data_IF_094090067271
#
_entry.id   IF_094090067271
#
_cell.length_a   1.000
_cell.length_b   1.000
_cell.length_c   1.000
_cell.angle_alpha   90.00
_cell.angle_beta   90.00
_cell.angle_gamma   90.00
#
_symmetry.space_group_name_H-M   'P 1'
#
loop_
_entity.id
_entity.type
_entity.pdbx_description
1 polymer ?
#
# COMPACT_ATOMS: atom_id res chain seq x y z
N UNK A 1 -11.34 -6.73 22.87
CA UNK A 1 -12.16 -5.85 21.99
C UNK A 1 -12.56 -6.91 21.15
N UNK A 2 -14.27 -6.87 21.16
CA UNK A 2 -14.70 -7.73 19.32
C UNK A 2 -13.97 -7.73 18.31
N UNK A 3 -13.72 -9.12 17.66
CA UNK A 3 -13.06 -8.68 15.97
C UNK A 3 -13.59 -7.53 15.25
N UNK A 4 -13.29 -6.53 14.93
CA UNK A 4 -14.49 -5.33 13.97
C UNK A 4 -14.65 -6.15 13.10
N UNK A 5 -15.81 -5.66 12.98
CA UNK A 5 -16.39 -6.10 11.48
C UNK A 5 -16.27 -5.02 10.02
N UNK A 6 -16.16 -5.61 9.03
CA UNK A 6 -16.60 -4.54 7.64
C UNK A 6 -17.42 -3.62 8.38
N UNK A 7 -17.54 -2.71 7.79
CA UNK A 7 -18.39 -1.35 7.84
C UNK A 7 -18.73 -0.98 9.32
N UNK A 8 -18.39 -1.95 10.29
CA UNK A 8 -19.11 -1.52 12.20
C UNK A 8 -18.69 -0.03 12.20
N UNK A 9 -18.80 0.25 13.74
CA UNK A 9 -18.49 1.49 14.24
C UNK A 9 -16.93 2.01 14.09
N UNK A 10 -15.65 0.95 14.39
CA UNK A 10 -14.44 0.90 14.36
C UNK A 10 -14.29 1.44 13.12
N UNK A 11 -14.78 0.98 12.07
CA UNK A 11 -14.08 1.01 10.46
C UNK A 11 -14.96 2.10 9.94
N UNK A 12 -15.58 2.80 10.37
CA UNK A 12 -16.74 3.59 9.92
C UNK A 12 -15.71 4.90 10.57
N UNK A 13 -15.35 5.35 11.81
CA UNK A 13 -14.49 6.04 12.37
C UNK A 13 -13.22 6.12 11.81
N UNK A 14 -12.93 5.12 11.61
CA UNK A 14 -11.40 5.10 10.36
C UNK A 14 -11.45 5.74 9.20
N UNK A 15 -12.71 5.50 8.44
CA UNK A 15 -12.94 5.79 7.09
C UNK A 15 -13.23 7.45 7.61
N UNK A 16 -13.95 7.84 8.45
CA UNK A 16 -14.15 9.24 8.34
C UNK A 16 -12.77 9.98 9.13
N UNK A 17 -11.90 9.53 9.88
CA UNK A 17 -10.38 10.00 10.31
C UNK A 17 -9.50 10.11 8.72
N UNK A 18 -9.32 9.26 7.95
CA UNK A 18 -8.93 8.94 6.80
C UNK A 18 -9.29 10.17 5.66
N UNK A 19 -10.73 10.07 5.84
CA UNK A 19 -11.10 11.38 5.16
C UNK A 19 -10.56 12.70 5.62
N UNK A 20 -10.43 13.06 6.58
CA UNK A 20 -10.45 14.46 7.26
C UNK A 20 -8.83 14.05 7.65
N UNK A 21 -8.22 13.54 7.74
CA UNK A 21 -6.67 13.82 7.82
C UNK A 21 -6.12 13.86 5.94
N UNK A 22 -7.08 13.34 5.14
CA UNK A 22 -6.83 14.07 3.61
C UNK A 22 -7.19 14.99 3.43
N UNK A 23 -8.12 15.95 3.84
CA UNK A 23 -9.02 16.98 3.44
C UNK A 23 -7.89 17.97 4.09
N UNK A 24 -7.54 17.73 5.34
CA UNK A 24 -6.55 18.74 6.12
C UNK A 24 -5.02 18.49 5.70
N UNK A 25 -4.47 17.75 5.17
CA UNK A 25 -3.23 17.61 4.35
C UNK A 25 -2.64 18.43 3.25
N UNK A 26 -3.81 18.30 2.43
CA UNK A 26 -4.53 19.01 0.75
C UNK A 26 -4.78 20.47 1.52
N UNK A 27 -5.59 21.04 2.30
CA UNK A 27 -6.02 22.03 2.75
C UNK A 27 -4.73 23.14 2.97
N UNK A 28 -4.41 22.48 4.39
CA UNK A 28 -3.32 23.08 4.67
C UNK A 28 -1.54 23.09 3.83
N UNK A 29 -1.46 21.91 3.46
CA UNK A 29 -0.30 21.99 3.11
C UNK A 29 -0.01 21.38 1.34
N UNK A 30 -1.11 21.17 0.77
CA UNK A 30 -0.52 21.49 -0.73
C UNK A 30 0.47 22.35 -1.36
N UNK A 31 0.60 23.34 -0.67
CA UNK A 31 1.72 24.42 -1.60
C UNK A 31 3.20 23.74 -0.40
N UNK A 32 3.28 23.15 0.72
CA UNK A 32 4.16 23.28 0.92
C UNK A 32 5.94 22.98 0.04
N UNK A 33 7.02 23.39 1.03
CA UNK A 33 7.75 23.29 0.55
C UNK A 33 8.42 21.68 0.54
N UNK A 34 9.24 21.47 -0.33
CA UNK A 34 9.80 20.00 -1.31
C UNK A 34 10.61 19.34 0.38
N UNK A 35 10.93 20.14 1.04
CA UNK A 35 11.68 20.15 2.05
C UNK A 35 10.90 19.76 3.17
N UNK A 36 9.41 20.19 3.56
CA UNK A 36 8.79 19.58 4.03
C UNK A 36 7.76 18.19 4.24
N UNK A 37 7.81 18.00 2.76
CA UNK A 37 7.36 16.77 2.30
C UNK A 37 8.07 15.80 2.52
N UNK A 38 9.41 16.04 2.23
CA UNK A 38 10.06 14.98 2.41
C UNK A 38 10.13 14.74 4.52
N UNK A 39 10.88 15.83 5.00
CA UNK A 39 10.21 15.53 6.31
C UNK A 39 8.68 14.98 6.20
N UNK A 40 7.41 15.26 6.20
CA UNK A 40 6.51 14.38 6.57
C UNK A 40 6.46 12.85 5.89
N UNK A 41 7.25 12.26 4.58
CA UNK A 41 7.53 11.29 4.16
C UNK A 41 8.53 10.49 5.10
N UNK A 42 9.22 11.31 5.88
CA UNK A 42 10.06 10.58 6.45
C UNK A 42 9.70 9.77 8.23
N UNK A 43 8.32 10.76 8.35
CA UNK A 43 7.39 10.84 9.65
C UNK A 43 6.49 9.69 9.63
N UNK A 44 6.12 9.35 8.32
CA UNK A 44 5.21 8.25 8.09
C UNK A 44 5.97 7.25 8.07
N UNK A 45 6.84 7.04 7.05
CA UNK A 45 7.57 5.92 7.41
C UNK A 45 7.83 5.15 8.78
N UNK A 46 8.68 6.49 9.46
CA UNK A 46 9.09 6.15 10.64
C UNK A 46 7.48 5.34 11.86
N UNK A 47 6.58 5.84 11.48
CA UNK A 47 5.50 5.73 11.84
C UNK A 47 5.25 3.91 11.37
N UNK A 48 5.19 4.00 10.27
CA UNK A 48 5.12 2.45 9.80
C UNK A 48 5.98 1.50 10.07
N UNK A 49 7.37 1.96 9.95
CA UNK A 49 8.04 1.11 10.50
C UNK A 49 8.21 0.67 12.16
N UNK A 50 7.72 1.42 12.82
CA UNK A 50 7.44 1.10 14.50
C UNK A 50 6.81 0.05 14.52
N UNK A 51 4.85 0.79 13.97
CA UNK A 51 4.36 -0.49 13.87
C UNK A 51 4.52 -1.99 13.15
N UNK A 52 5.09 -1.92 12.35
CA UNK A 52 4.97 -2.94 11.72
C UNK A 52 6.50 -4.03 12.16
N UNK A 53 7.36 -3.50 13.21
CA UNK A 53 7.81 -3.98 14.07
C UNK A 53 7.64 -4.52 15.14
N UNK A 54 6.53 -3.69 15.66
CA UNK A 54 5.64 -4.34 16.66
C UNK A 54 4.39 -5.50 16.10
N UNK A 55 4.30 -5.55 14.99
CA UNK A 55 3.66 -6.87 14.64
C UNK A 55 4.57 -7.85 14.45
N UNK A 56 5.44 -7.22 13.67
CA UNK A 56 6.60 -8.71 13.27
C UNK A 56 6.87 -9.56 14.46
N UNK A 57 7.35 -8.98 15.72
CA UNK A 57 7.08 -9.57 16.75
C UNK A 57 5.75 -10.00 17.22
N UNK A 58 4.77 -9.43 17.39
CA UNK A 58 3.19 -9.93 18.01
C UNK A 58 3.10 -11.40 16.70
N UNK A 59 3.32 -11.65 15.98
CA UNK A 59 3.22 -12.33 15.04
C UNK A 59 5.01 -13.78 14.89
N UNK A 60 5.22 -13.30 15.66
CA UNK A 60 6.53 -14.25 15.55
C UNK A 60 6.91 -14.42 16.88
N UNK A 61 5.84 -14.43 18.40
CA UNK A 61 6.29 -14.98 19.83
C UNK A 61 4.35 -15.58 19.82
N UNK A 62 5.19 -16.91 20.15
CA UNK A 62 4.14 -18.01 20.23
C UNK A 62 4.57 -18.66 21.92
N UNK A 63 3.27 -18.78 22.70
CA UNK A 63 3.37 -19.60 24.07
C UNK A 63 3.18 -20.64 24.44
N UNK A 64 3.76 -21.49 24.62
CA UNK A 64 3.99 -22.75 24.53
C UNK A 64 4.46 -23.19 25.84
N UNK A 65 3.46 -23.98 26.59
CA UNK A 65 4.03 -24.46 27.82
C UNK A 65 4.46 -23.72 29.20
N UNK A 66 3.59 -22.54 29.06
CA UNK A 66 3.85 -21.40 29.99
C UNK A 66 5.36 -20.48 29.62
N UNK A 67 5.94 -20.91 28.28
CA UNK A 67 7.03 -20.04 27.66
C UNK A 67 6.95 -19.44 26.36
N UNK A 68 7.64 -18.13 26.40
CA UNK A 68 7.49 -17.51 24.49
C UNK A 68 9.11 -18.00 23.69
N UNK A 69 8.13 -19.23 23.31
CA UNK A 69 8.67 -19.51 21.75
C UNK A 69 9.04 -18.32 20.35
N UNK A 70 9.86 -18.50 19.83
CA UNK A 70 9.98 -17.76 18.55
C UNK A 70 9.55 -18.57 17.78
N UNK A 71 8.43 -18.87 16.93
CA UNK A 71 7.49 -19.51 16.01
C UNK A 71 7.12 -18.54 14.95
N UNK A 72 7.83 -18.24 13.76
CA UNK A 72 7.63 -16.74 13.03
C UNK A 72 6.59 -17.40 12.01
N UNK A 73 5.80 -16.94 11.90
CA UNK A 73 4.22 -16.97 10.55
C UNK A 73 5.03 -16.06 9.46
N UNK A 74 5.25 -16.80 8.84
CA UNK A 74 5.92 -16.34 7.56
C UNK A 74 5.24 -15.64 6.35
N UNK A 75 3.69 -16.13 6.41
CA UNK A 75 2.75 -15.31 5.65
C UNK A 75 2.57 -14.02 5.98
N UNK A 76 2.57 -13.44 7.22
CA UNK A 76 2.92 -11.77 7.72
C UNK A 76 4.12 -11.32 7.19
N UNK A 77 5.21 -11.95 6.40
CA UNK A 77 6.47 -11.11 6.30
C UNK A 77 6.09 -9.45 5.30
N UNK A 78 6.71 -8.91 5.61
CA UNK A 78 5.89 -7.17 5.60
C UNK A 78 6.69 -6.87 3.93
N UNK A 79 6.32 -8.00 2.98
CA UNK A 79 6.44 -7.80 1.23
C UNK A 79 5.35 -8.28 0.63
N UNK A 80 3.92 -7.88 1.18
CA UNK A 80 2.72 -7.62 0.71
C UNK A 80 2.59 -6.49 -0.43
N UNK A 81 1.98 -6.39 -1.60
CA UNK A 81 1.53 -5.22 -2.01
C UNK A 81 1.25 -4.19 -1.52
N UNK A 82 0.33 -4.01 -0.68
CA UNK A 82 -0.13 -3.03 0.90
C UNK A 82 1.17 -2.59 1.03
N UNK A 83 2.46 -3.40 1.91
CA UNK A 83 3.36 -3.22 2.51
C UNK A 83 4.74 -2.49 1.63
N UNK A 84 4.49 -2.33 0.57
CA UNK A 84 5.45 -1.65 -0.31
C UNK A 84 5.76 -0.10 -0.30
N UNK A 85 4.56 0.88 0.93
CA UNK A 85 5.01 2.42 1.12
C UNK A 85 6.25 1.85 1.99
N UNK A 86 6.86 1.00 2.79
CA UNK A 86 7.83 0.76 3.61
C UNK A 86 9.00 0.78 3.05
N UNK A 87 8.86 0.34 1.53
CA UNK A 87 10.57 0.75 0.69
C UNK A 87 9.91 1.90 -0.34
N UNK A 88 9.20 2.20 -0.43
CA UNK A 88 8.76 3.41 -1.30
C UNK A 88 9.24 5.01 -0.66
N UNK A 89 8.35 5.25 0.70
CA UNK A 89 8.51 6.48 1.82
C UNK A 89 9.98 6.60 1.54
N UNK A 90 10.61 6.23 2.06
CA UNK A 90 12.40 6.31 2.09
C UNK A 90 13.26 6.92 0.90
N UNK A 91 12.52 6.58 -0.28
CA UNK A 91 12.99 6.84 -1.31
C UNK A 91 12.50 8.54 -1.91
N UNK A 92 11.23 9.05 -1.38
CA UNK A 92 10.37 10.08 -1.55
C UNK A 92 11.38 11.01 -0.37
N UNK A 93 11.56 10.13 0.47
CA UNK A 93 11.91 11.47 1.79
C UNK A 93 13.36 11.43 1.19
N UNK A 94 14.27 10.47 1.19
CA UNK A 94 15.53 11.22 1.47
C UNK A 94 16.66 10.59 0.13
N UNK A 95 15.65 10.20 -1.06
CA UNK A 95 16.24 10.47 -2.69
C UNK A 95 17.06 11.54 -2.95
N UNK A 96 17.88 11.75 -4.09
CA UNK A 96 17.95 12.73 -4.40
C UNK A 96 16.84 13.32 -5.76
N UNK A 97 16.57 14.49 -5.56
CA UNK A 97 15.76 15.06 -7.11
C UNK A 97 15.85 14.37 -8.36
N UNK A 98 14.77 13.49 -8.82
CA UNK A 98 15.23 13.18 -10.29
C UNK A 98 14.31 12.25 -10.81
N UNK A 99 14.23 11.62 -12.12
CA UNK A 99 13.53 10.57 -11.98
C UNK A 99 12.85 9.70 -11.36
N UNK A 100 13.66 8.66 -10.29
CA UNK A 100 13.70 8.11 -9.65
C UNK A 100 12.42 8.20 -8.40
N UNK A 101 12.67 9.30 -7.81
CA UNK A 101 12.42 9.81 -7.07
C UNK A 101 10.87 10.33 -7.71
N UNK A 102 10.72 11.08 -8.80
CA UNK A 102 9.79 11.10 -9.15
C UNK A 102 8.69 10.20 -9.78
N UNK A 103 9.24 8.89 -10.42
CA UNK A 103 8.42 7.88 -10.11
C UNK A 103 7.71 6.93 -8.98
N UNK A 104 8.81 7.40 -7.77
CA UNK A 104 7.77 7.12 -6.72
C UNK A 104 7.02 7.75 -5.80
N UNK A 105 7.37 8.97 -6.21
CA UNK A 105 6.21 9.71 -5.94
C UNK A 105 4.64 9.63 -6.83
N UNK A 106 5.26 9.27 -7.81
CA UNK A 106 3.73 8.73 -8.66
C UNK A 106 3.40 7.17 -8.14
N UNK A 107 4.08 6.62 -7.59
CA UNK A 107 3.31 5.10 -7.02
C UNK A 107 2.52 5.43 -6.06
N UNK A 108 3.18 6.26 -4.79
CA UNK A 108 2.42 6.62 -3.93
C UNK A 108 1.38 7.41 -3.97
N UNK A 109 1.01 8.34 -4.99
CA UNK A 109 0.08 8.41 -5.44
C UNK A 109 -0.83 7.89 -6.41
N UNK A 110 -0.34 6.43 -6.92
CA UNK A 110 -1.60 5.96 -7.78
C UNK A 110 -1.34 4.40 -7.06
N UNK A 111 -0.45 3.47 -7.21
CA UNK A 111 -0.59 2.39 -6.89
C UNK A 111 -0.55 2.16 -5.14
N UNK A 112 0.21 2.39 -4.23
CA UNK A 112 -0.40 2.71 -2.85
C UNK A 112 -1.48 2.99 -2.42
N UNK A 113 -1.90 4.32 -3.01
CA UNK A 113 -3.06 4.91 -3.04
C UNK A 113 -4.66 3.74 -3.58
N UNK A 114 -4.31 2.87 -4.62
CA UNK A 114 -5.36 2.18 -4.94
C UNK A 114 -5.31 0.99 -3.81
N UNK A 115 -3.80 0.67 -3.60
CA UNK A 115 -3.87 -0.47 -2.38
C UNK A 115 -4.57 -0.22 -1.47
N UNK A 116 -4.35 0.63 -0.72
CA UNK A 116 -5.05 1.30 0.43
C UNK A 116 -6.91 1.38 0.64
N UNK A 117 -7.38 1.94 -0.83
CA UNK A 117 -8.46 2.12 -1.17
C UNK A 117 -9.01 0.78 -0.83
N UNK A 118 -8.36 -0.21 -1.73
CA UNK A 118 -8.92 -1.39 -1.49
C UNK A 118 -9.25 -1.96 -0.52
N UNK A 119 -8.03 -2.08 0.84
CA UNK A 119 -8.49 -2.34 1.89
C UNK A 119 -9.92 -1.63 2.87
N UNK A 120 -9.79 -0.22 2.58
CA UNK A 120 -10.41 -0.11 3.00
C UNK A 120 -12.31 -0.05 2.56
N UNK A 121 -12.14 -0.14 1.05
CA UNK A 121 -13.41 -0.64 0.31
C UNK A 121 -13.97 -2.43 0.59
N UNK A 122 -12.74 -3.08 0.84
CA UNK A 122 -13.24 -4.78 1.17
C UNK A 122 -11.94 -5.32 1.96
N UNK A 123 -12.51 -4.59 3.19
CA UNK A 123 -11.75 -4.83 4.60
C UNK A 123 -11.94 -6.50 5.42
N UNK A 124 -12.53 -7.32 4.49
CA UNK A 124 -13.09 -8.42 5.08
C UNK A 124 -11.94 -9.37 5.60
N UNK A 125 -10.61 -9.42 5.31
CA UNK A 125 -9.52 -10.50 5.89
C UNK A 125 -8.45 -9.62 7.21
N UNK A 126 -8.68 -8.31 6.86
CA UNK A 126 -7.82 -7.56 7.73
C UNK A 126 -7.95 -7.42 8.97
N UNK A 127 -9.33 -7.75 9.65
CA UNK A 127 -9.36 -7.51 11.21
C UNK A 127 -9.27 -8.97 11.86
N UNK A 128 -8.36 -8.68 13.29
CA UNK A 128 -7.87 -10.09 13.65
C UNK A 128 -8.15 -9.81 15.61
N UNK A 129 -8.48 -10.80 15.68
CA UNK A 129 -8.43 -10.96 17.41
C UNK A 129 -7.43 -9.75 18.16
N UNK A 130 -5.90 -9.39 17.67
CA UNK A 130 -5.20 -8.66 18.23
C UNK A 130 -5.83 -7.24 18.04
N UNK A 131 -6.22 -6.67 18.69
CA UNK A 131 -6.97 -5.21 18.58
C UNK A 131 -5.67 -4.02 18.18
N UNK A 132 -3.86 -4.16 18.66
CA UNK A 132 -3.56 -3.51 18.20
C UNK A 132 -3.02 -3.84 16.93
N UNK A 133 -3.18 -5.04 15.96
CA UNK A 133 -3.14 -4.79 14.70
C UNK A 133 -4.49 -4.67 13.86
N UNK A 134 -5.25 -3.99 14.74
CA UNK A 134 -6.57 -3.49 13.80
C UNK A 134 -6.47 -2.59 13.62
N UNK A 135 -5.55 -1.69 14.52
CA UNK A 135 -5.31 -0.31 14.98
C UNK A 135 -3.68 -0.20 13.82
N UNK A 136 -2.96 -0.86 13.33
CA UNK A 136 -1.90 -0.81 12.53
C UNK A 136 -2.26 -1.14 11.39
N UNK A 137 -3.27 -1.79 10.94
CA UNK A 137 -3.84 -2.54 9.66
C UNK A 137 -4.35 -0.80 9.12
N UNK A 138 -5.66 -0.15 10.11
CA UNK A 138 -6.54 1.15 9.56
C UNK A 138 -5.29 2.22 9.60
N UNK A 139 -4.22 2.25 10.19
CA UNK A 139 -3.28 3.60 10.50
C UNK A 139 -2.13 3.42 8.96
N UNK A 140 -1.72 1.97 8.73
CA UNK A 140 -1.37 1.48 7.78
C UNK A 140 -1.75 1.71 6.05
N UNK A 141 -2.55 1.31 6.08
CA UNK A 141 -3.96 1.67 4.94
C UNK A 141 -4.18 3.14 4.52
N UNK A 142 -4.61 3.72 6.01
CA UNK A 142 -5.14 5.42 6.29
C UNK A 142 -4.00 6.07 5.52
N UNK A 143 -2.90 5.69 6.05
CA UNK A 143 -1.28 6.37 5.27
C UNK A 143 -1.48 6.57 4.02
N UNK A 144 -1.99 4.99 3.07
CA UNK A 144 -1.45 4.90 1.96
C UNK A 144 -2.60 6.04 1.08
N UNK A 145 -3.91 6.11 1.67
CA UNK A 145 -4.73 7.05 1.07
C UNK A 145 -4.48 8.59 1.48
N UNK A 146 -4.49 8.89 2.81
CA UNK A 146 -4.20 10.40 2.72
C UNK A 146 -3.00 11.09 2.02
N UNK A 147 -1.85 10.36 2.41
CA UNK A 147 -0.64 10.61 1.91
C UNK A 147 -0.56 10.99 0.62
N UNK A 148 -1.28 9.61 -0.11
CA UNK A 148 -1.54 9.33 -1.55
C UNK A 148 -1.92 10.63 -1.95
N UNK A 149 -3.43 11.04 -1.38
CA UNK A 149 -3.83 11.54 -2.10
C UNK A 149 -3.08 13.18 -1.87
N UNK A 150 -2.85 13.27 -1.23
CA UNK A 150 -1.55 14.70 -0.74
C UNK A 150 -0.65 14.83 -1.48
N UNK A 151 0.04 13.88 -1.90
CA UNK A 151 1.51 13.59 -2.71
C UNK A 151 0.80 14.11 -4.45
N UNK A 152 -0.68 13.36 -4.63
CA UNK A 152 -1.46 13.75 -5.79
C UNK A 152 -1.69 15.43 -6.16
N UNK A 153 -1.81 15.94 -4.84
CA UNK A 153 -2.33 17.36 -5.11
C UNK A 153 -1.19 18.43 -5.24
N UNK A 154 0.36 17.75 -4.36
CA UNK A 154 0.99 18.73 -4.01
C UNK A 154 2.25 18.67 -5.73
N UNK A 155 2.17 17.47 -6.34
CA UNK A 155 3.10 17.04 -7.38
C UNK A 155 2.25 16.35 -8.65
N UNK A 156 1.20 17.15 -8.88
CA UNK A 156 -0.13 16.86 -9.96
C UNK A 156 0.62 17.02 -11.24
N UNK A 157 1.54 17.39 -11.19
CA UNK A 157 2.62 18.31 -12.50
C UNK A 157 3.38 16.46 -12.76
N UNK A 158 3.13 15.41 -11.76
CA UNK A 158 3.97 14.16 -12.06
C UNK A 158 3.02 13.49 -11.98
N UNK A 159 1.50 13.57 -12.25
CA UNK A 159 0.47 12.51 -12.65
C UNK A 159 0.59 12.51 -13.90
N UNK A 160 1.46 11.94 -14.57
CA UNK A 160 1.06 11.78 -16.09
C UNK A 160 1.16 10.48 -16.36
N UNK A 161 1.49 10.14 -17.73
CA UNK A 161 1.45 8.45 -18.20
C UNK A 161 3.37 8.17 -18.13
N UNK A 162 3.93 8.87 -18.28
CA UNK A 162 5.67 8.67 -18.10
C UNK A 162 5.84 8.41 -16.90
N UNK A 163 5.46 9.05 -15.76
CA UNK A 163 5.85 8.85 -14.41
C UNK A 163 4.92 7.59 -13.87
N UNK A 164 3.34 7.50 -14.66
CA UNK A 164 2.84 5.79 -14.34
C UNK A 164 3.91 4.46 -14.74
N UNK A 165 4.19 4.63 -15.92
CA UNK A 165 5.06 3.79 -16.65
C UNK A 165 6.04 3.69 -15.61
N UNK A 166 7.20 4.61 -14.91
CA UNK A 166 8.04 4.61 -14.58
C UNK A 166 7.67 4.00 -12.56
N UNK A 167 6.21 4.53 -12.26
CA UNK A 167 5.87 3.32 -11.24
C UNK A 167 5.29 2.13 -11.67
N UNK A 168 5.05 2.20 -12.51
CA UNK A 168 4.53 0.73 -13.06
C UNK A 168 5.94 -0.27 -13.14
N UNK A 169 6.81 0.24 -13.57
CA UNK A 169 8.40 -0.07 -13.59
C UNK A 169 9.33 -0.92 -11.90
N UNK A 170 8.77 0.17 -11.10
CA UNK A 170 8.49 0.04 -9.63
C UNK A 170 7.76 -1.47 -8.98
N UNK A 171 6.63 -1.26 -9.64
CA UNK A 171 5.43 -2.15 -8.92
C UNK A 171 6.05 -3.69 -9.64
N UNK A 172 6.59 -3.66 -11.05
CA UNK A 172 6.73 -4.69 -11.80
C UNK A 172 8.10 -5.11 -10.98
N UNK A 173 9.24 -4.50 -10.27
CA UNK A 173 10.89 -4.99 -9.59
C UNK A 173 10.13 -5.42 -8.64
N UNK A 174 9.51 -4.78 -7.76
CA UNK A 174 9.01 -5.30 -6.07
C UNK A 174 8.16 -6.95 -6.98
N UNK A 175 7.50 -6.81 -7.73
CA UNK A 175 6.85 -8.53 -8.11
C UNK A 175 7.69 -9.12 -8.24
N UNK A 176 8.22 -9.12 -8.82
CA UNK A 176 9.89 -10.24 -9.33
C UNK A 176 10.54 -10.17 -8.21
N UNK A 177 10.49 -9.07 -7.08
CA UNK A 177 11.39 -9.95 -6.09
C UNK A 177 9.94 -10.58 -4.98
N UNK A 178 9.16 -10.27 -5.57
CA UNK A 178 8.24 -11.58 -4.45
C UNK A 178 8.04 -12.63 -5.16
N UNK A 179 8.16 -12.82 -6.52
CA UNK A 179 8.28 -13.98 -6.95
C UNK A 179 9.19 -14.58 -6.78
N UNK A 180 10.16 -14.10 -7.18
CA UNK A 180 11.82 -14.84 -6.66
C UNK A 180 11.86 -15.29 -4.79
N UNK A 181 11.17 -14.76 -4.02
CA UNK A 181 10.87 -15.05 -2.37
C UNK A 181 10.30 -16.15 -2.50
N UNK A 182 8.69 -16.29 -2.96
CA UNK A 182 7.70 -17.10 -3.24
C UNK A 182 8.59 -18.34 -3.75
N UNK A 183 9.50 -17.85 -4.83
CA UNK A 183 10.16 -19.43 -5.35
C UNK A 183 10.98 -19.73 -4.35
N UNK A 184 11.86 -19.34 -3.95
CA UNK A 184 12.94 -19.31 -2.82
C UNK A 184 12.15 -20.34 -1.79
N UNK A 185 11.37 -19.74 -1.17
CA UNK A 185 10.87 -20.24 0.14
C UNK A 185 10.44 -21.06 -0.32
N UNK A 186 9.46 -21.74 -1.27
CA UNK A 186 9.31 -23.03 -1.33
C UNK A 186 9.96 -23.80 -1.23
N UNK A 187 11.30 -24.03 -2.08
CA UNK A 187 12.00 -24.51 -1.65
C UNK A 187 12.81 -24.62 -0.61
N UNK A 188 13.33 -24.25 -0.20
CA UNK A 188 14.25 -24.11 1.18
C UNK A 188 13.18 -24.26 2.39
N UNK A 189 12.46 -23.67 2.46
CA UNK A 189 11.10 -24.16 4.18
C UNK A 189 11.47 -25.19 3.97
N UNK A 190 10.84 -26.52 3.48
CA UNK A 190 10.77 -28.17 3.96
C UNK A 190 12.17 -28.26 4.19
N UNK A 191 13.46 -28.14 3.50
CA UNK A 191 14.84 -28.52 3.91
C UNK A 191 15.25 -27.76 5.16
N UNK A 192 14.66 -26.50 5.74
CA UNK A 192 15.16 -25.64 6.87
C UNK A 192 13.77 -26.95 7.94
N UNK A 193 12.80 -26.99 7.91
CA UNK A 193 11.81 -27.99 8.69
C UNK A 193 10.75 -26.94 9.07
N UNK A 194 11.01 -26.02 8.22
CA UNK A 194 10.16 -24.63 8.80
C UNK A 194 8.21 -25.20 7.77
N UNK A 195 7.38 -25.40 8.92
CA UNK A 195 6.19 -25.54 8.06
C UNK A 195 4.81 -24.37 7.79
N UNK A 196 6.21 -23.57 7.05
CA UNK A 196 4.92 -22.49 6.83
C UNK A 196 5.24 -22.22 5.58
N UNK A 197 4.25 -20.96 4.68
CA UNK A 197 4.35 -20.78 3.40
C UNK A 197 4.39 -19.54 3.17
N UNK A 198 5.21 -18.78 2.10
CA UNK A 198 4.43 -17.05 1.75
C UNK A 198 4.45 -17.41 0.39
N UNK A 199 2.97 -16.49 0.04
CA UNK A 199 2.58 -16.20 -1.14
C UNK A 199 2.77 -14.68 -1.03
N UNK A 200 3.94 -14.53 -1.35
CA UNK A 200 4.25 -12.78 -1.58
C UNK A 200 3.31 -11.92 -2.64
N UNK A 201 2.94 -10.81 -2.88
CA UNK A 201 2.31 -10.71 -3.71
C UNK A 201 1.18 -11.10 -4.48
N UNK A 202 0.76 -12.53 -3.98
CA UNK A 202 -0.05 -13.42 -4.03
C UNK A 202 0.19 -14.11 -5.50
N UNK A 203 0.99 -13.85 -5.90
CA UNK A 203 1.92 -14.56 -7.00
C UNK A 203 2.75 -15.45 -7.30
N UNK A 204 3.01 -16.62 -6.46
CA UNK A 204 3.75 -17.67 -5.92
C UNK A 204 2.72 -18.56 -7.09
N UNK A 205 3.59 -19.41 -7.79
CA UNK A 205 3.66 -20.61 -9.30
C UNK A 205 2.93 -21.68 -8.26
N UNK A 206 2.70 -21.92 -7.24
CA UNK A 206 2.89 -22.64 -5.82
C UNK A 206 1.72 -23.11 -5.41
N UNK A 207 1.23 -21.65 -5.12
CA UNK A 207 -0.46 -21.44 -4.05
C UNK A 207 -0.91 -20.68 -5.20
N UNK A 208 -2.29 -20.66 -4.67
CA UNK A 208 -3.55 -20.53 -5.68
C UNK A 208 -3.73 -18.76 -5.57
N UNK A 209 -3.94 -17.44 -6.12
CA UNK A 209 -4.33 -16.26 -6.43
C UNK A 209 -5.53 -16.08 -5.62
N UNK A 210 -5.73 -15.32 -4.06
CA UNK A 210 -7.26 -14.74 -3.25
C UNK A 210 -7.54 -13.74 -3.93
N UNK A 211 -6.92 -12.90 -5.10
CA UNK A 211 -7.54 -11.81 -5.38
C UNK A 211 -8.57 -12.14 -5.80
N UNK A 212 -9.62 -11.09 -5.99
CA UNK A 212 -11.32 -11.20 -6.58
C UNK A 212 -10.33 -10.85 -8.07
N UNK A 213 -11.31 -11.85 -9.06
CA UNK A 213 -10.76 -11.82 -10.58
C UNK A 213 -9.56 -12.13 -11.18
N UNK A 214 -8.27 -11.61 -9.89
CA UNK A 214 -7.00 -12.78 -10.45
C UNK A 214 -7.57 -13.77 -10.40
N UNK A 215 -8.20 -14.50 -9.39
CA UNK A 215 -8.30 -15.95 -8.95
C UNK A 215 -8.57 -16.82 -9.96
N UNK A 216 -9.64 -15.87 -11.02
CA UNK A 216 -10.25 -16.47 -12.01
C UNK A 216 -9.27 -16.99 -13.27
N UNK A 217 -8.29 -15.85 -13.36
CA UNK A 217 -7.69 -15.50 -14.44
C UNK A 217 -6.61 -16.80 -13.84
N UNK A 218 -5.84 -16.79 -12.81
CA UNK A 218 -5.00 -17.64 -12.28
C UNK A 218 -5.45 -19.23 -12.78
N UNK A 219 -6.52 -19.49 -12.50
CA UNK A 219 -6.72 -20.92 -13.30
C UNK A 219 -7.05 -20.60 -14.41
N UNK A 220 -7.50 -19.75 -15.26
CA UNK A 220 -7.93 -19.87 -16.61
C UNK A 220 -7.03 -20.06 -17.86
N UNK A 221 -5.22 -19.20 -17.18
CA UNK A 221 -4.36 -19.09 -18.41
C UNK A 221 -3.17 -19.18 -17.73
N UNK A 222 -2.51 -19.79 -18.88
CA UNK A 222 -1.11 -20.38 -18.50
C UNK A 222 -0.50 -19.26 -17.23
N UNK A 223 0.69 -19.87 -16.32
CA UNK A 223 1.73 -18.90 -15.33
C UNK A 223 2.31 -17.53 -15.68
N UNK A 224 2.81 -17.33 -16.97
CA UNK A 224 3.49 -16.33 -17.50
C UNK A 224 2.16 -15.72 -17.73
N UNK A 225 1.41 -15.94 -18.42
CA UNK A 225 -0.13 -14.82 -19.32
C UNK A 225 -0.82 -14.29 -17.78
N UNK A 226 -0.62 -14.83 -16.78
CA UNK A 226 -1.18 -14.40 -15.93
C UNK A 226 -0.44 -13.37 -15.17
N UNK A 227 0.56 -13.54 -15.01
CA UNK A 227 1.55 -12.50 -14.41
C UNK A 227 1.88 -11.26 -15.51
N UNK A 228 1.46 -11.33 -16.56
CA UNK A 228 1.17 -10.03 -17.49
C UNK A 228 -0.08 -9.85 -17.59
N UNK A 229 -0.98 -10.24 -17.17
CA UNK A 229 -2.59 -9.70 -16.95
C UNK A 229 -2.32 -9.14 -15.49
N UNK A 230 -1.69 -9.84 -14.67
CA UNK A 230 -1.38 -8.97 -13.13
C UNK A 230 -1.03 -8.02 -13.63
N UNK A 231 0.46 -7.70 -13.73
CA UNK A 231 1.16 -6.70 -14.02
C UNK A 231 0.08 -5.33 -14.25
N UNK A 232 -0.26 -5.72 -16.07
CA UNK A 232 -1.13 -4.66 -16.99
C UNK A 232 -2.52 -4.15 -15.89
N UNK A 233 -2.97 -5.38 -15.23
CA UNK A 233 -4.26 -4.97 -14.43
C UNK A 233 -3.86 -4.12 -13.61
N UNK A 234 -3.10 -4.04 -12.44
CA UNK A 234 -2.85 -3.15 -11.72
C UNK A 234 -2.12 -1.80 -12.11
N UNK A 235 -0.91 -1.62 -13.00
CA UNK A 235 -1.44 -0.35 -14.18
C UNK A 235 -2.60 0.16 -14.34
N UNK A 236 -3.70 -0.45 -14.88
CA UNK A 236 -4.53 -0.09 -15.22
C UNK A 236 -5.59 0.52 -14.04
N UNK A 237 -5.79 -0.19 -12.98
CA UNK A 237 -6.37 0.51 -11.86
C UNK A 237 -5.34 1.82 -11.03
N UNK A 238 -4.30 1.68 -11.20
CA UNK A 238 -2.92 3.07 -11.06
C UNK A 238 -3.74 3.99 -11.69
N UNK A 239 -3.41 3.63 -13.15
CA UNK A 239 -4.01 4.85 -14.00
C UNK A 239 -5.30 5.36 -14.28
N UNK A 240 -6.06 4.43 -13.72
CA UNK A 240 -7.85 4.97 -13.12
C UNK A 240 -7.77 5.93 -11.68
N UNK A 241 -7.11 5.50 -11.17
CA UNK A 241 -6.89 6.67 -9.97
C UNK A 241 -6.12 7.97 -10.11
N UNK A 242 -4.95 8.01 -10.95
CA UNK A 242 -4.59 8.56 -11.35
C UNK A 242 -5.62 10.37 -12.39
N UNK A 243 -6.42 9.09 -13.24
CA UNK A 243 -7.54 9.95 -13.21
C UNK A 243 -8.47 10.67 -13.34
N UNK A 244 -8.77 9.80 -11.73
CA UNK A 244 -10.17 9.89 -11.05
C UNK A 244 -9.30 11.89 -10.03
N UNK A 245 -8.47 10.92 -9.86
CA UNK A 245 -7.31 12.67 -9.17
C UNK A 245 -7.28 13.73 -10.10
N UNK A 246 -6.37 13.49 -11.09
CA UNK A 246 -6.37 14.75 -11.91
C UNK A 246 -7.84 15.43 -11.94
N UNK A 247 -9.47 14.48 -12.35
CA UNK A 247 -10.40 15.05 -12.33
C UNK A 247 -10.82 15.88 -10.77
N UNK A 248 -10.56 15.21 -9.81
CA UNK A 248 -10.71 15.67 -8.32
C UNK A 248 -9.91 17.32 -7.98
N UNK A 249 -8.65 17.45 -8.60
CA UNK A 249 -7.75 18.56 -8.75
C UNK A 249 -8.19 19.38 -9.76
N UNK A 250 -8.19 19.56 -11.01
CA UNK A 250 -9.35 20.32 -11.85
C UNK A 250 -10.36 20.44 -11.35
N UNK A 251 -11.09 19.94 -10.23
CA UNK A 251 -12.57 20.75 -10.26
C UNK A 251 -12.18 21.25 -8.72
N UNK A 252 -11.43 21.48 -7.78
CA UNK A 252 -11.09 22.05 -6.87
C UNK A 252 -10.58 23.42 -7.49
N UNK A 253 -9.51 23.29 -8.44
CA UNK A 253 -9.57 24.75 -8.72
C UNK A 253 -10.01 25.56 -9.47
N UNK A 254 -10.60 25.09 -10.21
CA UNK A 254 -12.26 25.58 -11.09
C UNK A 254 -13.09 26.30 -9.75
N UNK A 255 -13.26 25.68 -8.80
CA UNK A 255 -14.06 26.17 -7.77
C UNK A 255 -13.26 27.34 -7.12
N UNK A 256 -11.72 27.07 -7.04
CA UNK A 256 -11.66 28.45 -5.72
C UNK A 256 -10.98 29.60 -7.06
N UNK A 257 -11.12 29.54 -8.18
CA UNK A 257 -11.14 30.07 -9.06
C UNK A 257 -12.21 31.15 -9.58
N UNK A 258 -13.28 30.69 -9.25
CA UNK A 258 -14.68 31.51 -8.64
C UNK A 258 -15.24 32.06 -8.28
N UNK A 259 -14.48 31.69 -6.73
CA UNK A 259 -14.23 32.50 -5.02
C UNK A 259 -13.64 33.62 -5.40
N UNK A 260 -12.44 33.53 -6.03
CA UNK A 260 -11.65 34.74 -6.30
C UNK A 260 -12.09 35.72 -7.12
N UNK A 261 -13.14 35.20 -8.04
CA UNK A 261 -13.44 36.36 -9.02
C UNK A 261 -14.78 36.96 -8.63
N UNK A 262 -15.66 36.55 -7.52
CA UNK A 262 -16.87 37.30 -6.88
C UNK A 262 -16.39 38.13 -5.36
N UNK A 263 -15.61 37.95 -5.08
CA UNK A 263 -14.67 39.42 -3.98
C UNK A 263 -14.16 40.11 -4.90
#
# INVERSE_FOLDING_TARGET
MPIPQPYDWFHLVWIGIVIAISIFLVCKFKNASDSDVRKMAGIFWGVMVVFEIIKQFLFGIVVEEDRLVWDYMWYFFPFQFCSSPLYILPIVAFAKDGKFRDNAISFLATFSLFAGICVYVLPSDVFMQFTLINYQTMIHHGTQIFFGVYLAFRYREKLNFKNLLGATAIFSTLAVLALLMNVLTYHLFPALGVNDYMNMFFISPYYDCPLPLLSVVYKAVPYPVFLCVYIFGFMLCAGLIMLIMKGIIKLSEKNNGQITNNK
#
